data_IF_581395141094
#
_entry.id   IF_581395141094
#
_cell.length_a   1.000
_cell.length_b   1.000
_cell.length_c   1.000
_cell.angle_alpha   90.00
_cell.angle_beta   90.00
_cell.angle_gamma   90.00
#
_symmetry.space_group_name_H-M   'P 1'
#
loop_
_entity.id
_entity.type
_entity.pdbx_description
1 polymer ?
#
# COMPACT_ATOMS: atom_id res chain seq x y z
N UNK A 1 18.04 31.51 -13.35
CA UNK A 1 16.42 32.04 -13.34
C UNK A 1 15.18 31.46 -13.74
N UNK A 2 15.66 30.28 -14.72
CA UNK A 2 14.32 29.83 -15.58
C UNK A 2 13.28 28.40 -14.16
N UNK A 3 14.82 27.96 -13.79
CA UNK A 3 14.01 27.01 -12.74
C UNK A 3 13.47 27.21 -11.42
N UNK A 4 13.31 28.30 -10.99
CA UNK A 4 12.16 29.16 -10.38
C UNK A 4 10.69 29.23 -10.74
N UNK A 5 10.68 29.57 -12.04
CA UNK A 5 9.38 29.86 -12.58
C UNK A 5 8.38 28.77 -12.72
N UNK A 6 9.16 27.44 -12.73
CA UNK A 6 8.35 26.00 -12.96
C UNK A 6 8.01 25.53 -11.94
N UNK A 7 8.67 26.00 -10.31
CA UNK A 7 8.04 25.64 -9.64
C UNK A 7 7.34 25.42 -8.98
N UNK A 8 6.47 26.88 -8.39
CA UNK A 8 5.07 27.07 -8.12
C UNK A 8 4.30 26.67 -8.78
N UNK A 9 4.56 26.56 -10.23
CA UNK A 9 2.88 25.80 -10.89
C UNK A 9 3.22 24.16 -10.93
N UNK A 10 4.39 23.77 -10.51
CA UNK A 10 4.47 22.61 -10.33
C UNK A 10 3.98 21.77 -8.43
N UNK A 11 4.50 22.86 -7.50
CA UNK A 11 4.00 22.49 -6.57
C UNK A 11 2.15 22.40 -6.37
N UNK A 12 1.64 23.97 -6.95
CA UNK A 12 0.38 23.62 -7.39
C UNK A 12 -0.59 22.49 -7.78
N UNK A 13 0.14 22.25 -8.78
CA UNK A 13 0.07 20.49 -9.48
C UNK A 13 0.20 19.50 -8.44
N UNK A 14 1.05 19.26 -7.91
CA UNK A 14 0.82 18.11 -7.03
C UNK A 14 0.01 18.26 -5.70
N UNK A 15 -0.63 19.28 -5.25
CA UNK A 15 -1.24 20.09 -4.20
C UNK A 15 -2.20 19.67 -4.82
N UNK A 16 -2.62 19.82 -5.93
CA UNK A 16 -4.45 19.80 -6.77
C UNK A 16 -4.09 18.06 -7.17
N UNK A 17 -3.15 17.09 -7.62
CA UNK A 17 -3.05 15.58 -7.68
C UNK A 17 -3.58 15.66 -6.38
N UNK A 18 -3.21 15.86 -4.78
CA UNK A 18 -3.58 15.00 -4.05
C UNK A 18 -4.87 15.40 -3.45
N UNK A 19 -5.69 16.99 -3.72
CA UNK A 19 -6.94 17.26 -3.26
C UNK A 19 -7.54 16.25 -3.88
N UNK A 20 -7.30 16.38 -5.48
CA UNK A 20 -8.15 15.14 -6.38
C UNK A 20 -8.29 13.76 -5.44
N UNK A 21 -7.64 13.58 -4.85
CA UNK A 21 -6.99 12.07 -4.34
C UNK A 21 -8.07 11.70 -2.88
N UNK A 22 -7.90 12.82 -2.56
CA UNK A 22 -8.50 13.08 -0.99
C UNK A 22 -10.03 13.44 -1.10
N UNK A 23 -10.12 14.25 -2.35
CA UNK A 23 -12.09 14.15 -2.62
C UNK A 23 -12.50 12.78 -2.85
N UNK A 24 -11.71 12.25 -3.84
CA UNK A 24 -12.29 11.08 -4.37
C UNK A 24 -12.21 10.11 -3.51
N UNK A 25 -11.74 10.03 -2.65
CA UNK A 25 -11.25 8.82 -1.41
C UNK A 25 -12.44 9.12 -0.37
N UNK A 26 -12.64 10.11 -0.18
CA UNK A 26 -13.70 10.87 0.96
C UNK A 26 -15.00 10.33 0.13
N UNK A 27 -14.90 10.75 -0.96
CA UNK A 27 -16.44 10.31 -1.87
C UNK A 27 -17.07 8.87 -2.06
N UNK A 28 -15.67 8.15 -2.36
CA UNK A 28 -15.76 6.77 -1.81
C UNK A 28 -16.36 5.96 -0.73
N UNK A 29 -15.75 6.44 0.16
CA UNK A 29 -15.93 6.13 1.93
C UNK A 29 -17.33 7.06 1.80
N UNK A 30 -17.89 8.07 1.70
CA UNK A 30 -19.04 7.94 1.93
C UNK A 30 -20.55 8.04 1.43
N UNK A 31 -20.11 6.96 0.06
CA UNK A 31 -20.35 6.25 -0.92
C UNK A 31 -20.46 4.56 -0.30
N UNK A 32 -19.81 4.59 0.66
CA UNK A 32 -19.40 3.12 1.12
C UNK A 32 -20.49 3.18 2.36
N UNK A 33 -20.20 4.13 2.88
CA UNK A 33 -21.13 4.49 4.17
C UNK A 33 -22.68 4.21 4.13
N UNK A 34 -23.11 5.01 3.09
CA UNK A 34 -24.62 4.70 2.59
C UNK A 34 -24.28 4.03 1.86
N UNK A 35 -24.00 2.82 1.25
CA UNK A 35 -24.98 1.84 0.35
C UNK A 35 -24.18 0.58 1.36
N UNK A 36 -23.61 0.62 2.04
CA UNK A 36 -22.78 -0.70 3.15
C UNK A 36 -24.02 -1.57 4.16
N UNK A 37 -25.48 -1.20 3.73
CA UNK A 37 -26.27 -2.00 4.75
C UNK A 37 -25.42 -2.91 5.73
N UNK A 38 -24.81 -3.88 5.71
CA UNK A 38 -24.20 -5.16 5.89
C UNK A 38 -22.69 -4.64 6.96
N UNK A 39 -22.79 -4.36 7.97
CA UNK A 39 -21.57 -3.83 8.10
C UNK A 39 -20.89 -5.44 9.27
N UNK A 40 -21.58 -6.05 9.21
CA UNK A 40 -20.79 -7.71 9.26
C UNK A 40 -20.60 -8.42 8.78
N UNK A 41 -20.55 -8.52 7.53
CA UNK A 41 -19.98 -8.85 6.29
C UNK A 41 -19.72 -8.26 4.89
N UNK A 42 -18.29 -8.41 3.94
CA UNK A 42 -17.70 -7.93 3.50
C UNK A 42 -17.76 -9.13 2.42
N UNK A 43 -16.81 -9.07 1.63
CA UNK A 43 -16.79 -10.00 0.36
C UNK A 43 -15.77 -11.22 1.14
N UNK A 44 -16.04 -12.50 0.39
CA UNK A 44 -15.58 -13.81 0.83
C UNK A 44 -14.18 -14.09 1.27
N UNK A 45 -13.23 -13.30 0.62
CA UNK A 45 -11.64 -12.95 0.84
C UNK A 45 -11.48 -12.44 2.37
N UNK A 46 -12.55 -11.25 2.38
CA UNK A 46 -12.40 -10.65 3.65
C UNK A 46 -12.92 -11.41 4.73
N UNK A 47 -13.46 -11.75 4.45
CA UNK A 47 -14.66 -12.48 5.83
C UNK A 47 -14.06 -13.70 6.14
N UNK A 48 -13.17 -14.35 5.03
CA UNK A 48 -12.36 -15.35 5.96
C UNK A 48 -11.03 -15.33 6.60
N UNK A 49 -10.64 -13.49 5.96
CA UNK A 49 -9.21 -13.66 7.09
C UNK A 49 -9.80 -13.15 8.23
N UNK A 50 -10.75 -12.31 8.54
CA UNK A 50 -11.36 -11.74 9.41
C UNK A 50 -11.41 -13.05 10.25
N UNK A 51 -12.49 -13.76 9.67
CA UNK A 51 -12.32 -14.95 11.04
C UNK A 51 -11.29 -15.19 11.88
N UNK A 52 -9.76 -15.80 10.60
CA UNK A 52 -8.84 -16.10 11.45
C UNK A 52 -8.18 -14.95 12.12
N UNK A 53 -8.54 -13.82 12.24
CA UNK A 53 -7.84 -12.28 12.70
C UNK A 53 -9.18 -12.47 14.34
N UNK A 54 -10.44 -12.69 13.82
CA UNK A 54 -10.99 -13.02 15.25
C UNK A 54 -10.82 -13.92 16.19
N UNK A 55 -10.31 -15.19 15.56
CA UNK A 55 -10.21 -16.31 16.76
C UNK A 55 -8.59 -15.74 16.84
N UNK A 56 -7.46 -15.11 16.25
CA UNK A 56 -6.13 -14.86 16.85
C UNK A 56 -6.49 -13.86 18.73
N UNK A 57 -7.47 -13.12 17.96
CA UNK A 57 -7.67 -11.57 18.93
C UNK A 57 -8.10 -12.52 20.07
N UNK A 58 -8.73 -13.74 20.09
CA UNK A 58 -9.44 -14.50 21.01
C UNK A 58 -8.64 -15.34 21.69
N UNK A 59 -7.72 -15.84 20.93
CA UNK A 59 -6.43 -16.69 21.30
C UNK A 59 -5.38 -15.78 22.46
N UNK A 60 -5.26 -14.75 22.01
CA UNK A 60 -4.88 -13.55 22.39
C UNK A 60 -5.24 -13.22 24.02
N UNK A 61 -6.29 -12.98 23.58
CA UNK A 61 -6.95 -12.72 25.50
C UNK A 61 -7.27 -13.66 25.99
N UNK A 62 -7.38 -14.78 25.69
CA UNK A 62 -7.29 -16.21 26.21
C UNK A 62 -5.92 -16.66 27.10
N UNK A 63 -4.88 -15.77 27.04
CA UNK A 63 -3.48 -16.41 26.75
C UNK A 63 -2.81 -17.49 25.87
N UNK A 64 -3.37 -18.23 25.03
CA UNK A 64 -3.16 -19.00 24.51
C UNK A 64 -1.83 -18.42 23.42
N UNK A 65 -0.93 -17.73 23.67
CA UNK A 65 0.70 -16.90 23.07
C UNK A 65 0.54 -17.67 21.47
N UNK A 66 1.00 -18.92 21.81
CA UNK A 66 1.43 -19.81 20.76
C UNK A 66 0.35 -20.17 19.66
N UNK A 67 -0.96 -20.35 19.80
CA UNK A 67 -2.04 -20.44 19.08
C UNK A 67 -2.21 -19.14 18.46
N UNK A 68 -2.26 -18.03 18.83
CA UNK A 68 -2.58 -16.94 18.46
C UNK A 68 -1.47 -16.31 17.07
N UNK A 69 -0.33 -16.43 17.86
CA UNK A 69 1.18 -16.53 17.14
C UNK A 69 0.69 -17.42 15.23
N UNK A 70 0.56 -18.63 15.96
CA UNK A 70 1.01 -19.52 14.99
C UNK A 70 0.17 -19.26 13.43
N UNK A 71 -0.54 -18.55 13.26
CA UNK A 71 -1.55 -17.97 11.89
C UNK A 71 -0.71 -16.80 10.95
N UNK A 72 0.40 -16.47 11.79
CA UNK A 72 1.71 -15.64 11.05
C UNK A 72 2.40 -16.06 10.74
N UNK A 73 3.02 -17.20 10.78
CA UNK A 73 3.59 -18.51 10.32
C UNK A 73 3.01 -19.40 9.08
N UNK A 74 2.04 -20.05 9.33
CA UNK A 74 1.29 -21.09 8.30
C UNK A 74 1.46 -19.95 7.15
N UNK A 75 1.42 -19.93 6.36
CA UNK A 75 1.05 -19.69 4.97
C UNK A 75 -0.23 -19.78 4.18
N UNK A 76 -1.11 -18.85 4.52
CA UNK A 76 -2.69 -19.26 4.66
C UNK A 76 -2.60 -18.87 3.01
N UNK A 77 -3.74 -19.20 2.50
CA UNK A 77 -3.84 -18.73 0.98
C UNK A 77 -3.76 -17.29 0.67
N UNK A 78 -4.02 -16.52 1.79
CA UNK A 78 -3.76 -14.88 1.87
C UNK A 78 -2.37 -14.62 2.77
N UNK A 79 -0.90 -13.52 2.77
CA UNK A 79 -0.33 -13.56 3.58
C UNK A 79 -0.91 -12.43 5.06
N UNK A 80 0.14 -12.70 5.82
CA UNK A 80 -0.81 -12.16 6.78
C UNK A 80 -0.44 -10.80 7.53
N UNK A 81 0.42 -9.60 6.91
CA UNK A 81 0.44 -7.93 7.05
C UNK A 81 -0.43 -8.01 7.33
N UNK A 82 -2.09 -8.37 6.03
CA UNK A 82 -3.19 -7.39 5.89
C UNK A 82 -4.22 -7.57 7.57
N UNK A 83 -3.52 -8.88 7.69
CA UNK A 83 -4.12 -9.54 9.18
C UNK A 83 -3.72 -9.04 10.61
N UNK A 84 -2.03 -8.98 9.97
CA UNK A 84 -1.54 -7.63 11.51
C UNK A 84 -2.22 -6.95 11.47
N UNK A 85 -2.06 -5.72 10.63
CA UNK A 85 -3.10 -4.87 10.80
C UNK A 85 -4.53 -4.74 11.44
N UNK A 86 -5.41 -5.71 10.91
CA UNK A 86 -6.63 -5.78 11.28
C UNK A 86 -6.71 -6.08 12.74
N UNK A 87 -6.23 -7.37 13.39
CA UNK A 87 -5.61 -7.35 14.62
C UNK A 87 -5.33 -5.94 15.49
N UNK A 88 -4.63 -4.75 14.71
CA UNK A 88 -4.36 -3.94 15.45
C UNK A 88 -5.18 -3.29 15.85
N UNK A 89 -6.33 -2.77 14.63
CA UNK A 89 -7.47 -2.13 14.12
C UNK A 89 -8.59 -2.76 15.27
N UNK A 90 -8.22 -4.09 15.85
CA UNK A 90 -9.82 -4.73 16.77
C UNK A 90 -9.22 -4.37 18.37
N UNK A 91 -7.88 -4.26 18.73
CA UNK A 91 -7.51 -3.54 20.00
C UNK A 91 -7.88 -2.00 20.30
N UNK A 92 -7.73 -1.55 18.78
CA UNK A 92 -8.20 -0.14 19.58
C UNK A 92 -9.17 0.00 19.29
N UNK A 93 -10.16 0.65 20.29
CA UNK A 93 -11.50 0.92 20.62
C UNK A 93 -11.63 1.90 19.46
N UNK A 94 -13.18 2.26 19.54
CA UNK A 94 -14.01 2.97 18.15
C UNK A 94 -15.43 2.63 18.34
N UNK A 95 -16.08 3.40 17.51
CA UNK A 95 -17.45 3.12 17.51
C UNK A 95 -17.63 2.88 15.66
N UNK A 96 -16.52 2.36 14.66
CA UNK A 96 -16.39 1.93 13.79
C UNK A 96 -16.12 -0.08 13.86
N UNK A 97 -17.42 -0.48 13.30
CA UNK A 97 -17.07 -1.69 12.88
C UNK A 97 -15.45 -2.28 12.17
N UNK A 98 -15.55 -3.49 12.65
CA UNK A 98 -14.19 -3.91 12.40
C UNK A 98 -14.19 -4.31 10.69
N UNK A 99 -15.26 -4.19 9.78
CA UNK A 99 -15.58 -4.41 8.21
C UNK A 99 -14.64 -2.64 8.01
N UNK A 100 -15.69 -1.76 8.65
CA UNK A 100 -15.09 -0.39 8.45
C UNK A 100 -14.39 0.09 8.85
N UNK A 101 -13.23 -0.29 9.68
CA UNK A 101 -11.58 -0.05 9.82
C UNK A 101 -11.08 -0.47 9.04
N UNK A 102 -11.45 -2.11 8.87
CA UNK A 102 -10.18 -2.63 7.47
C UNK A 102 -10.60 -1.79 6.09
N UNK A 103 -12.22 -1.63 5.29
CA UNK A 103 -11.88 -0.95 4.96
C UNK A 103 -11.10 0.30 4.49
N UNK A 104 -11.39 1.19 5.80
CA UNK A 104 -10.67 2.28 5.71
C UNK A 104 -9.42 1.74 5.67
N UNK A 105 -8.69 1.21 5.93
CA UNK A 105 -6.89 0.50 5.82
C UNK A 105 -7.01 0.69 4.25
N UNK A 106 -8.01 -0.39 3.68
CA UNK A 106 -7.23 -0.53 2.09
C UNK A 106 -7.53 0.94 1.21
N UNK A 107 -8.68 1.34 1.77
CA UNK A 107 -8.35 3.47 1.26
C UNK A 107 -7.48 4.17 1.56
N UNK A 108 -6.45 3.85 2.98
CA UNK A 108 -5.68 4.40 3.44
C UNK A 108 -4.00 4.28 2.19
N UNK A 109 -4.04 2.69 1.82
CA UNK A 109 -3.30 2.41 1.22
C UNK A 109 -3.30 2.52 -0.54
N UNK A 110 -4.61 2.63 -0.86
CA UNK A 110 -4.94 3.74 -2.35
C UNK A 110 -4.38 4.63 -1.84
N UNK A 111 -5.18 6.20 -1.44
CA UNK A 111 -4.39 7.45 -1.12
C UNK A 111 -3.41 7.47 -0.75
N UNK A 112 -2.29 6.70 -0.08
CA UNK A 112 -0.90 6.34 0.26
C UNK A 112 0.14 6.12 -1.23
N UNK A 113 -0.72 5.85 -2.12
CA UNK A 113 0.04 5.25 -3.51
C UNK A 113 0.54 6.50 -4.31
N UNK A 114 -0.56 7.86 -3.99
CA UNK A 114 -0.30 9.30 -4.66
C UNK A 114 0.88 10.18 -4.09
N UNK A 115 1.08 9.89 -2.54
CA UNK A 115 2.18 10.81 -2.29
C UNK A 115 3.72 9.60 -2.63
N UNK A 116 3.13 8.28 -3.09
CA UNK A 116 4.41 7.66 -3.29
C UNK A 116 4.75 7.99 -4.68
N UNK A 117 4.00 8.22 -5.39
CA UNK A 117 4.01 8.45 -7.05
C UNK A 117 4.56 9.29 -7.38
N UNK A 118 4.13 11.14 -6.41
CA UNK A 118 4.46 12.13 -6.35
C UNK A 118 6.03 12.34 -5.78
N UNK A 119 6.41 11.48 -4.98
CA UNK A 119 7.77 10.91 -4.25
C UNK A 119 8.51 10.39 -5.59
N UNK A 120 8.70 9.10 -5.84
CA UNK A 120 9.10 8.36 -6.73
C UNK A 120 9.43 9.81 -8.44
N UNK A 121 8.33 9.78 -8.81
CA UNK A 121 8.58 10.38 -10.01
C UNK A 121 9.32 12.19 -9.95
N UNK A 122 9.05 12.30 -8.69
CA UNK A 122 9.96 13.88 -8.67
C UNK A 122 11.30 13.17 -8.34
N UNK A 123 11.61 11.76 -7.78
CA UNK A 123 13.06 11.64 -7.49
C UNK A 123 13.91 10.93 -8.62
N UNK A 124 13.11 10.48 -9.46
CA UNK A 124 13.46 9.75 -11.16
C UNK A 124 13.76 11.35 -11.86
N UNK A 125 13.20 12.40 -12.29
CA UNK A 125 12.85 12.78 -13.14
C UNK A 125 13.50 14.87 -12.52
N UNK A 126 13.99 14.70 -11.43
CA UNK A 126 13.61 15.76 -10.37
C UNK A 126 12.75 17.01 -11.33
N UNK A 127 11.13 16.70 -11.55
CA UNK A 127 10.31 17.72 -12.50
C UNK A 127 8.94 17.79 -11.47
N UNK A 128 9.08 18.67 -10.52
CA UNK A 128 7.38 18.81 -9.44
C UNK A 128 6.31 18.49 -10.58
N UNK A 129 6.58 18.85 -11.99
CA UNK A 129 5.09 18.85 -12.86
C UNK A 129 5.00 17.46 -13.71
N UNK A 130 5.95 16.86 -13.70
CA UNK A 130 5.87 15.55 -13.95
C UNK A 130 5.29 14.67 -13.10
N UNK A 131 6.08 14.85 -11.70
CA UNK A 131 5.26 13.88 -10.94
C UNK A 131 3.58 14.71 -10.43
N UNK A 132 3.20 15.46 -10.60
CA UNK A 132 1.88 16.01 -10.48
C UNK A 132 1.40 15.48 -11.41
N UNK A 133 1.47 15.27 -12.59
CA UNK A 133 0.66 15.16 -14.22
C UNK A 133 0.87 13.81 -14.13
N UNK A 134 1.63 13.16 -13.92
CA UNK A 134 1.92 11.60 -14.04
C UNK A 134 0.64 10.85 -12.51
N UNK A 135 0.50 11.36 -12.03
CA UNK A 135 -0.34 11.45 -10.25
C UNK A 135 -1.54 11.61 -10.81
N UNK A 136 -2.03 12.80 -11.52
CA UNK A 136 -3.14 12.78 -11.74
C UNK A 136 -3.40 11.75 -12.83
N UNK A 137 -3.19 11.64 -13.29
CA UNK A 137 -3.20 10.47 -15.08
C UNK A 137 -3.34 8.79 -14.33
N UNK A 138 -2.53 8.74 -13.34
CA UNK A 138 -2.81 7.31 -12.90
C UNK A 138 -4.02 7.46 -11.96
N UNK A 139 -4.24 8.74 -11.49
CA UNK A 139 -6.00 9.08 -10.45
C UNK A 139 -6.82 8.59 -11.82
N UNK A 140 -7.20 9.03 -12.90
CA UNK A 140 -7.53 8.94 -13.76
C UNK A 140 -7.82 7.83 -14.39
N UNK A 141 -6.77 6.64 -14.62
CA UNK A 141 -6.76 5.62 -14.92
C UNK A 141 -7.19 4.55 -13.55
N UNK A 142 -6.96 4.87 -12.44
CA UNK A 142 -8.01 3.69 -11.25
C UNK A 142 -9.13 4.40 -11.24
N UNK A 143 -10.04 5.74 -11.38
CA UNK A 143 -11.29 5.82 -11.57
C UNK A 143 -11.68 5.44 -12.72
N UNK A 144 -11.25 5.04 -14.19
CA UNK A 144 -11.76 4.38 -15.01
C UNK A 144 -11.80 3.30 -14.77
N UNK A 145 -10.69 2.35 -14.38
CA UNK A 145 -10.66 1.21 -13.98
C UNK A 145 -11.75 0.81 -12.80
N UNK A 146 -13.27 1.25 -12.39
CA UNK A 146 -14.02 1.41 -11.48
C UNK A 146 -13.75 0.11 -10.37
N UNK A 147 -13.22 -1.41 -10.71
CA UNK A 147 -12.60 -2.10 -9.61
C UNK A 147 -11.72 -1.01 -8.78
N UNK A 148 -10.85 -0.62 -9.20
CA UNK A 148 -9.34 0.07 -8.00
C UNK A 148 -10.18 0.65 -6.82
N UNK A 149 -11.26 1.08 -7.03
CA UNK A 149 -12.12 2.00 -5.70
C UNK A 149 -12.96 1.43 -5.30
N UNK A 150 -13.25 0.30 -5.89
CA UNK A 150 -13.89 -0.96 -4.95
C UNK A 150 -13.12 -1.93 -4.74
N UNK A 151 -11.87 -2.43 -5.20
CA UNK A 151 -11.24 -3.23 -3.97
C UNK A 151 -10.71 -2.18 -2.74
N UNK A 152 -10.61 -1.01 -3.10
CA UNK A 152 -10.16 -0.29 -1.69
C UNK A 152 -10.95 -0.12 -0.55
N UNK A 153 -12.37 -0.53 -0.78
CA UNK A 153 -13.25 -0.75 -0.02
C UNK A 153 -13.82 -1.67 0.37
N UNK A 154 -13.94 -2.96 -0.50
CA UNK A 154 -14.01 -4.30 -0.02
C UNK A 154 -12.77 -5.10 0.87
N UNK A 155 -11.90 -5.02 1.68
CA UNK A 155 -10.51 -4.68 2.70
C UNK A 155 -9.69 -5.98 1.16
N UNK A 156 -9.99 -5.54 -0.01
CA UNK A 156 -9.15 -6.32 -0.91
C UNK A 156 -7.54 -5.88 -0.76
N UNK A 157 -6.35 -6.67 -1.16
CA UNK A 157 -5.28 -7.32 -0.73
C UNK A 157 -4.33 -6.16 -1.81
N UNK A 158 -4.97 -5.67 -2.93
CA UNK A 158 -5.12 -5.38 -3.78
C UNK A 158 -3.94 -3.78 -4.37
N UNK A 159 -5.20 -3.40 -3.26
CA UNK A 159 -4.32 -1.13 -3.04
C UNK A 159 -3.02 -1.48 -1.92
N UNK A 160 -3.07 -2.45 -0.97
CA UNK A 160 -1.78 -2.63 -0.41
C UNK A 160 -1.19 -2.87 -1.03
N UNK A 161 -0.74 -4.29 -2.06
CA UNK A 161 0.03 -4.76 -2.75
C UNK A 161 0.76 -3.88 -3.87
N UNK A 162 -0.84 -2.81 -4.69
CA UNK A 162 -0.21 -1.71 -5.29
C UNK A 162 0.59 -0.98 -4.49
N UNK A 163 0.56 -0.54 -3.19
CA UNK A 163 1.33 -0.02 -2.48
C UNK A 163 3.18 -0.73 -2.91
N UNK A 164 3.04 -1.67 -1.93
CA UNK A 164 4.02 -2.16 -2.17
C UNK A 164 4.88 -2.32 -3.38
N UNK A 165 4.30 -2.78 -3.98
CA UNK A 165 4.58 -3.25 -6.02
C UNK A 165 5.55 -2.06 -5.79
N UNK A 166 5.27 -0.74 -6.05
CA UNK A 166 5.14 0.69 -6.13
C UNK A 166 6.49 0.71 -5.65
N UNK A 167 6.56 0.65 -4.59
CA UNK A 167 7.85 0.64 -3.72
C UNK A 167 9.18 -0.13 -4.08
N UNK A 168 8.46 -1.46 -4.47
CA UNK A 168 9.21 -2.17 -5.00
C UNK A 168 10.12 -2.05 -6.08
N UNK A 169 9.38 -1.59 -7.21
CA UNK A 169 9.72 -1.05 -8.34
C UNK A 169 10.51 0.10 -7.95
N UNK A 170 10.45 1.16 -7.57
CA UNK A 170 10.87 2.25 -7.09
C UNK A 170 12.88 1.73 -6.43
N UNK A 171 12.38 0.32 -5.36
CA UNK A 171 13.67 0.12 -4.98
C UNK A 171 14.40 -0.71 -6.24
N UNK A 172 14.02 -1.53 -7.14
CA UNK A 172 14.76 -1.83 -8.13
C UNK A 172 15.39 -0.85 -8.92
N UNK A 173 14.55 0.00 -9.66
CA UNK A 173 15.20 1.18 -10.25
C UNK A 173 16.45 1.80 -9.37
N UNK A 174 16.40 2.13 -8.29
CA UNK A 174 17.20 2.89 -7.54
C UNK A 174 18.81 1.33 -7.63
N UNK A 175 18.51 0.76 -7.56
CA UNK A 175 19.51 -0.31 -7.81
C UNK A 175 20.24 -0.57 -8.51
N UNK A 176 19.35 -0.52 -10.09
CA UNK A 176 20.24 -0.60 -10.97
C UNK A 176 20.50 0.64 -11.46
N UNK A 177 20.38 1.86 -11.29
CA UNK A 177 20.58 3.11 -11.53
C UNK A 177 21.91 3.01 -10.79
N UNK A 178 22.26 2.50 -9.93
CA UNK A 178 23.62 2.55 -8.66
C UNK A 178 24.75 1.49 -9.41
N UNK A 179 24.21 0.39 -10.17
CA UNK A 179 24.65 -0.39 -10.85
C UNK A 179 25.15 -0.52 -12.23
N UNK A 180 25.07 0.64 -12.83
CA UNK A 180 24.89 0.70 -14.06
C UNK A 180 26.50 1.96 -13.61
N UNK A 181 27.56 1.71 -14.64
CA UNK A 181 27.78 0.52 -15.81
C UNK A 181 28.21 -0.28 -15.08
N UNK A 182 28.97 -0.24 -14.01
CA UNK A 182 29.51 -1.39 -12.88
C UNK A 182 28.80 -2.20 -12.21
N UNK A 183 28.64 -3.20 -12.47
CA UNK A 183 27.34 -4.39 -11.24
C UNK A 183 28.69 -4.91 -10.15
N UNK A 184 29.40 -4.81 -10.47
CA UNK A 184 30.65 -5.02 -8.96
C UNK A 184 31.01 -4.06 -8.32
N UNK A 185 30.67 -2.86 -8.70
CA UNK A 185 31.44 -1.37 -8.05
C UNK A 185 30.66 -0.83 -6.97
N UNK A 186 31.17 -0.67 -5.58
CA UNK A 186 30.87 0.31 -4.59
C UNK A 186 29.68 -0.73 -3.53
N UNK A 187 30.07 -0.26 -2.28
CA UNK A 187 28.95 -1.12 -1.20
C UNK A 187 28.15 0.65 -1.26
N UNK A 188 26.98 0.17 -0.89
CA UNK A 188 25.89 0.86 -0.94
C UNK A 188 26.27 1.66 0.38
N UNK A 189 26.06 3.57 -0.90
CA UNK A 189 26.40 5.09 -0.18
C UNK A 189 25.23 4.76 1.49
N UNK A 190 25.65 4.79 2.28
CA UNK A 190 24.90 4.44 4.14
C UNK A 190 23.88 5.39 3.73
N UNK A 191 24.07 6.43 3.21
CA UNK A 191 23.09 7.48 3.45
C UNK A 191 21.80 7.40 2.68
N UNK A 192 21.35 6.40 1.83
CA UNK A 192 20.60 6.09 0.83
C UNK A 192 19.66 5.16 1.51
N UNK A 193 20.29 4.05 2.76
CA UNK A 193 19.55 3.32 3.34
C UNK A 193 18.71 2.24 2.01
N UNK A 194 19.69 1.99 0.88
CA UNK A 194 19.10 0.73 0.03
C UNK A 194 18.56 -0.66 0.43
N UNK A 195 19.58 -1.23 1.40
CA UNK A 195 19.47 -1.93 1.75
C UNK A 195 18.20 -2.24 2.78
N UNK A 196 17.60 -1.05 3.17
CA UNK A 196 16.54 -0.79 4.27
C UNK A 196 15.23 -1.16 3.00
N UNK A 197 15.58 -0.19 2.22
CA UNK A 197 14.10 -0.06 1.04
C UNK A 197 14.40 -1.62 0.34
N UNK A 198 15.16 -1.94 0.09
CA UNK A 198 15.29 -3.55 -0.46
C UNK A 198 14.46 -4.52 0.36
N UNK A 199 14.71 -4.88 2.01
CA UNK A 199 14.23 -5.01 2.48
C UNK A 199 12.56 -4.61 3.13
N UNK A 200 12.22 -3.49 3.27
CA UNK A 200 10.90 -3.43 3.86
C UNK A 200 9.68 -3.61 2.32
N UNK A 201 10.27 -3.26 0.96
CA UNK A 201 9.62 -3.68 -0.29
C UNK A 201 9.68 -4.78 -0.49
N UNK A 202 10.77 -5.66 -0.30
CA UNK A 202 10.40 -7.10 -0.64
C UNK A 202 9.67 -7.76 0.45
N UNK A 203 9.86 -7.78 1.62
CA UNK A 203 9.13 -7.87 3.23
C UNK A 203 7.59 -7.52 2.88
N UNK A 204 7.48 -6.33 2.18
CA UNK A 204 6.20 -5.63 2.05
C UNK A 204 5.23 -6.34 0.67
N UNK A 205 5.76 -6.53 0.05
CA UNK A 205 5.39 -7.44 -0.94
C UNK A 205 5.11 -8.78 -0.46
N UNK A 206 6.26 -9.60 -0.58
CA UNK A 206 6.00 -10.90 0.23
C UNK A 206 4.84 -11.09 1.18
N UNK A 207 4.95 -10.44 2.36
CA UNK A 207 4.05 -10.45 3.10
C UNK A 207 1.85 -9.71 2.89
N UNK A 208 2.49 -9.26 1.68
CA UNK A 208 0.93 -8.75 0.81
C UNK A 208 0.41 -9.98 -0.11
N UNK A 209 1.05 -10.34 -0.94
CA UNK A 209 0.53 -11.00 -1.93
C UNK A 209 2.09 -12.05 -2.66
N UNK A 210 2.33 -12.57 -1.86
CA UNK A 210 3.56 -13.75 -1.55
C UNK A 210 4.10 -14.07 -3.05
N UNK A 211 3.05 -15.10 -4.16
CA UNK A 211 3.06 -14.90 -5.45
C UNK A 211 4.27 -14.42 -6.02
N UNK A 212 4.01 -13.17 -5.93
CA UNK A 212 4.53 -11.45 -6.93
C UNK A 212 5.64 -11.94 -6.03
N UNK A 213 6.00 -11.76 -4.35
CA UNK A 213 6.96 -11.57 -4.20
C UNK A 213 8.32 -12.62 -4.38
N UNK A 214 7.85 -13.77 -4.60
CA UNK A 214 8.64 -15.24 -4.71
C UNK A 214 9.03 -14.74 -6.44
N UNK A 215 8.33 -14.44 -6.97
CA UNK A 215 8.39 -14.39 -8.55
C UNK A 215 10.09 -13.55 -8.44
N UNK A 216 9.43 -12.73 -7.76
CA UNK A 216 10.59 -11.39 -7.93
C UNK A 216 11.86 -11.86 -7.25
N UNK A 217 12.18 -12.67 -5.91
CA UNK A 217 12.90 -12.96 -5.53
C UNK A 217 13.84 -13.95 -6.59
N UNK A 218 13.08 -14.74 -7.16
CA UNK A 218 13.50 -15.50 -8.44
C UNK A 218 14.76 -14.68 -9.39
N UNK A 219 13.80 -13.52 -9.47
CA UNK A 219 13.86 -12.99 -11.37
C UNK A 219 15.32 -11.85 -10.53
N UNK A 220 15.56 -12.13 -8.97
CA UNK A 220 16.88 -11.38 -8.65
C UNK A 220 18.28 -12.11 -8.57
N UNK A 221 17.83 -12.56 -7.68
CA UNK A 221 19.09 -14.06 -7.43
C UNK A 221 18.85 -15.32 -8.22
#
# INVERSE_FOLDING_TARGET
MKKYKSLIPGILLCLFALGLTFYMGFRHWEIFIRTCTLKDILTWDENIRLNVVLDQYQDFREFRIWRAFFPFLESPTWPPLRSLFSLILLIIPGDMSITEKDSLLGLIFYGLCFPSILYIVYKITGSLWKAGLTSILTLALTLHTTETPSYSLSSMLETQGMFFLLWTYYTLYKVYSFTYPDSFRYPFEKKEKIELSVFLSLFGLFFTKYPYGLLLFIAIF
#
